data_IF_872706532313
#
_entry.id   IF_872706532313
#
_cell.length_a   1.000
_cell.length_b   1.000
_cell.length_c   1.000
_cell.angle_alpha   90.00
_cell.angle_beta   90.00
_cell.angle_gamma   90.00
#
_symmetry.space_group_name_H-M   'P 1'
#
loop_
_entity.id
_entity.type
_entity.pdbx_description
1 polymer ?
#
# COMPACT_ATOMS: atom_id res chain seq x y z
N UNK A 1 -2.65 -17.58 -21.65
CA UNK A 1 -2.51 -16.66 -20.86
C UNK A 1 -2.88 -15.31 -21.04
N UNK A 2 -2.40 -15.01 -21.88
CA UNK A 2 -2.47 -13.52 -22.72
C UNK A 2 -4.46 -13.21 -22.94
N UNK A 3 -5.45 -14.28 -23.45
CA UNK A 3 -6.85 -14.31 -23.42
C UNK A 3 -7.45 -13.73 -21.88
N UNK A 4 -6.93 -14.59 -20.83
CA UNK A 4 -7.48 -14.44 -19.93
C UNK A 4 -7.15 -13.13 -19.05
N UNK A 5 -6.10 -12.45 -19.39
CA UNK A 5 -5.17 -11.21 -18.89
C UNK A 5 -6.32 -10.42 -19.60
N UNK A 6 -6.59 -10.39 -21.00
CA UNK A 6 -7.48 -9.32 -21.84
C UNK A 6 -8.64 -9.63 -20.88
N UNK A 7 -9.40 -10.83 -20.66
CA UNK A 7 -10.77 -10.74 -19.95
C UNK A 7 -10.80 -10.05 -18.92
N UNK A 8 -9.82 -10.39 -17.94
CA UNK A 8 -9.80 -9.44 -16.60
C UNK A 8 -10.08 -7.64 -16.89
N UNK A 9 -9.09 -7.63 -17.68
CA UNK A 9 -9.34 -5.91 -17.56
C UNK A 9 -10.30 -5.53 -18.12
N UNK A 10 -11.05 -6.31 -19.07
CA UNK A 10 -12.09 -5.83 -19.49
C UNK A 10 -13.32 -6.12 -18.48
N UNK A 11 -13.51 -7.44 -17.91
CA UNK A 11 -14.31 -6.99 -16.69
C UNK A 11 -14.35 -6.33 -15.04
N UNK A 12 -13.48 -6.47 -15.21
CA UNK A 12 -12.76 -5.22 -13.70
C UNK A 12 -13.44 -4.23 -13.96
N UNK A 13 -13.74 -3.58 -15.15
CA UNK A 13 -13.82 -2.13 -15.62
C UNK A 13 -15.66 -1.81 -15.16
N UNK A 14 -16.41 -2.95 -14.77
CA UNK A 14 -17.82 -3.31 -14.71
C UNK A 14 -17.96 -3.23 -12.91
N UNK A 15 -16.88 -3.37 -12.61
CA UNK A 15 -17.41 -3.42 -11.17
C UNK A 15 -17.40 -2.13 -10.56
N UNK A 16 -19.01 -2.06 -9.95
CA UNK A 16 -19.29 -0.55 -9.65
C UNK A 16 -18.20 0.12 -8.42
N UNK A 17 -17.63 -1.15 -7.54
CA UNK A 17 -16.88 -0.79 -6.30
C UNK A 17 -15.13 -0.60 -7.20
N UNK A 18 -14.72 -0.20 -8.13
CA UNK A 18 -13.66 -0.41 -8.76
C UNK A 18 -13.80 1.14 -9.80
N UNK A 19 -12.33 1.68 -9.54
CA UNK A 19 -12.56 2.72 -10.11
C UNK A 19 -11.28 3.22 -10.57
N UNK A 20 -11.44 3.50 -12.45
CA UNK A 20 -10.33 3.30 -12.94
C UNK A 20 -9.82 5.09 -13.21
N UNK A 21 -8.74 5.97 -12.38
CA UNK A 21 -8.40 7.06 -13.08
C UNK A 21 -9.69 7.73 -12.52
N UNK A 22 -9.94 8.04 -11.73
CA UNK A 22 -11.18 8.60 -11.44
C UNK A 22 -10.75 10.09 -11.57
N UNK A 23 -11.51 11.08 -11.84
CA UNK A 23 -11.49 12.46 -11.70
C UNK A 23 -12.35 13.09 -10.56
N UNK A 24 -12.23 13.70 -9.23
CA UNK A 24 -12.68 14.36 -8.27
C UNK A 24 -13.23 13.14 -7.11
N UNK A 25 -12.36 11.94 -7.47
CA UNK A 25 -12.39 11.03 -6.34
C UNK A 25 -12.33 11.52 -4.85
N UNK A 26 -11.60 12.62 -4.45
CA UNK A 26 -11.37 12.81 -3.36
C UNK A 26 -13.23 13.64 -2.14
N UNK A 27 -13.32 13.68 -3.40
CA UNK A 27 -15.09 14.01 -2.82
C UNK A 27 -16.42 12.95 -2.88
N UNK A 28 -16.19 11.81 -3.24
CA UNK A 28 -16.77 11.17 -3.77
C UNK A 28 -16.93 9.51 -2.86
N UNK A 29 -15.65 9.20 -1.95
CA UNK A 29 -15.49 8.26 -0.82
C UNK A 29 -16.81 7.89 -0.18
N UNK A 30 -17.52 9.28 0.16
CA UNK A 30 -18.41 8.93 1.27
C UNK A 30 -19.80 8.69 0.70
N UNK A 31 -20.11 8.89 -0.55
CA UNK A 31 -20.83 8.41 -1.66
C UNK A 31 -20.89 7.19 -1.59
N UNK A 32 -19.43 6.82 -2.23
CA UNK A 32 -19.19 5.32 -2.83
C UNK A 32 -19.33 4.18 -1.83
N UNK A 33 -19.23 4.53 -0.14
CA UNK A 33 -19.03 3.82 0.83
C UNK A 33 -20.50 3.60 1.61
N UNK A 34 -21.51 5.15 1.21
CA UNK A 34 -22.89 5.48 1.79
C UNK A 34 -22.67 5.73 3.50
N UNK A 35 -21.15 5.95 3.60
CA UNK A 35 -21.07 6.41 4.95
C UNK A 35 -19.69 7.32 4.96
N UNK A 36 -19.23 7.42 6.56
CA UNK A 36 -18.25 8.59 6.75
C UNK A 36 -17.08 7.46 7.56
N UNK A 37 -17.17 6.57 7.60
CA UNK A 37 -15.96 5.91 8.63
C UNK A 37 -14.31 6.32 7.48
N UNK A 38 -14.01 5.26 8.98
CA UNK A 38 -12.58 5.32 8.15
C UNK A 38 -11.97 4.46 7.29
N UNK A 39 -11.47 5.63 6.54
CA UNK A 39 -10.53 4.80 4.99
C UNK A 39 -9.39 3.99 5.50
N UNK A 40 -9.13 3.11 4.95
CA UNK A 40 -7.27 2.25 5.64
C UNK A 40 -7.54 1.80 3.73
N UNK A 41 -6.02 2.20 3.18
CA UNK A 41 -5.20 2.09 2.15
C UNK A 41 -4.42 0.48 1.92
N UNK A 42 -4.61 -0.40 1.41
CA UNK A 42 -3.54 -1.14 0.77
C UNK A 42 -2.68 -0.43 -0.46
N UNK A 43 -1.75 -0.28 -0.50
CA UNK A 43 -0.80 0.18 -1.53
C UNK A 43 -0.25 -0.92 -2.46
N UNK A 44 -0.24 -0.82 -3.62
CA UNK A 44 0.49 -1.61 -4.36
C UNK A 44 -0.44 -3.03 -3.86
N UNK A 45 -1.45 -2.95 -3.66
CA UNK A 45 -2.42 -4.17 -3.40
C UNK A 45 -2.58 -5.84 -3.95
N UNK A 46 -1.82 -5.52 -5.46
CA UNK A 46 -1.73 -7.03 -6.64
C UNK A 46 -3.07 -7.59 -6.41
N UNK A 47 -3.34 -8.41 -5.84
CA UNK A 47 -4.81 -9.13 -5.77
C UNK A 47 -5.97 -8.97 -4.75
N UNK A 48 -5.35 -7.70 -3.67
CA UNK A 48 -6.26 -6.69 -3.09
C UNK A 48 -6.52 -8.23 -1.49
N UNK A 49 -5.77 -9.07 -0.98
CA UNK A 49 -6.02 -9.95 -0.46
C UNK A 49 -6.27 -8.88 1.01
N UNK A 50 -5.04 -8.15 1.61
CA UNK A 50 -5.23 -7.82 2.57
C UNK A 50 -6.91 -6.83 2.69
N UNK A 51 -7.09 -5.93 1.54
CA UNK A 51 -8.19 -4.96 1.33
C UNK A 51 -9.61 -5.89 1.41
N UNK A 52 -9.57 -6.95 1.10
CA UNK A 52 -10.87 -7.63 1.18
C UNK A 52 -10.92 -8.29 2.55
N UNK A 53 -9.53 -9.02 3.22
CA UNK A 53 -9.91 -9.55 4.74
C UNK A 53 -9.93 -8.68 5.63
N UNK A 54 -9.09 -7.47 5.61
CA UNK A 54 -9.61 -6.49 6.55
C UNK A 54 -11.20 -5.92 6.55
N UNK A 55 -11.65 -5.64 5.37
CA UNK A 55 -13.12 -5.22 4.93
C UNK A 55 -14.09 -6.12 5.51
N UNK A 56 -13.94 -7.60 5.73
CA UNK A 56 -14.61 -8.80 6.18
C UNK A 56 -13.84 -8.24 7.67
N UNK A 57 -13.50 -8.47 8.21
CA UNK A 57 -12.92 -8.59 9.76
C UNK A 57 -13.43 -7.04 10.59
N UNK A 58 -13.61 -6.03 10.03
CA UNK A 58 -13.72 -4.65 10.32
C UNK A 58 -14.99 -3.60 9.12
N UNK A 59 -16.38 -4.68 9.71
CA UNK A 59 -16.90 -3.69 8.60
C UNK A 59 -17.69 -2.39 8.98
N UNK A 60 -17.09 -1.97 10.00
CA UNK A 60 -16.49 -0.52 10.56
C UNK A 60 -15.56 0.50 10.13
N UNK A 61 -14.65 -0.13 9.45
CA UNK A 61 -14.15 0.30 8.39
C UNK A 61 -14.24 0.28 7.22
N UNK A 62 -13.93 1.55 5.83
CA UNK A 62 -13.74 1.21 4.91
C UNK A 62 -12.18 1.19 4.20
N UNK A 63 -12.03 0.26 3.08
CA UNK A 63 -10.76 -0.58 2.91
C UNK A 63 -10.88 -0.33 1.37
N UNK A 64 -9.77 0.60 0.61
CA UNK A 64 -9.42 0.99 -0.52
C UNK A 64 -8.29 -0.13 -0.97
N UNK A 65 -8.19 -0.97 -2.16
CA UNK A 65 -6.50 -1.14 -2.81
C UNK A 65 -6.40 -0.53 -3.96
N UNK A 66 -5.50 0.11 -3.76
CA UNK A 66 -4.55 1.00 -4.86
C UNK A 66 -3.91 -0.34 -5.71
N UNK A 67 -3.82 0.15 -6.94
CA UNK A 67 -2.64 -0.96 -7.68
C UNK A 67 -2.71 0.03 -9.42
N UNK A 68 -2.02 -0.14 -9.89
CA UNK A 68 -1.46 0.43 -11.35
C UNK A 68 -2.22 -0.68 -12.55
N UNK A 69 -1.79 -1.73 -11.88
CA UNK A 69 -2.10 -3.50 -12.46
C UNK A 69 -3.61 -4.22 -12.09
N UNK A 70 -4.70 -3.28 -12.84
CA UNK A 70 -6.24 -3.66 -12.73
C UNK A 70 -6.05 -5.45 -13.11
N UNK A 71 -5.96 -6.13 -13.66
CA UNK A 71 -5.73 -7.64 -14.52
C UNK A 71 -5.70 -8.09 -12.63
N UNK A 72 -4.56 -8.17 -11.94
CA UNK A 72 -3.90 -7.85 -10.59
C UNK A 72 -5.49 -8.29 -9.49
N UNK A 73 -5.62 -7.11 -9.39
CA UNK A 73 -7.02 -6.42 -8.60
C UNK A 73 -8.23 -6.90 -8.91
N UNK A 74 -8.61 -7.49 -10.31
CA UNK A 74 -9.48 -8.15 -10.23
C UNK A 74 -9.94 -9.01 -9.79
N UNK A 75 -8.84 -10.03 -8.86
CA UNK A 75 -9.37 -11.17 -8.20
C UNK A 75 -9.60 -10.84 -6.89
N UNK A 76 -9.15 -9.84 -6.31
CA UNK A 76 -9.44 -9.36 -4.84
C UNK A 76 -11.29 -8.22 -5.06
N UNK A 77 -11.35 -7.85 -6.36
CA UNK A 77 -12.28 -6.88 -6.86
C UNK A 77 -13.60 -7.94 -6.89
N UNK A 78 -13.34 -9.32 -7.74
CA UNK A 78 -14.70 -10.08 -8.02
C UNK A 78 -15.06 -11.17 -6.88
N UNK A 79 -13.83 -11.26 -6.15
CA UNK A 79 -13.99 -11.54 -4.49
C UNK A 79 -14.77 -11.07 -3.52
N UNK A 80 -14.32 -9.87 -3.86
CA UNK A 80 -15.38 -9.08 -2.89
C UNK A 80 -16.89 -8.38 -3.27
N UNK A 81 -17.17 -8.93 -4.86
CA UNK A 81 -18.49 -9.17 -5.38
C UNK A 81 -19.14 -10.22 -4.98
N UNK A 82 -18.63 -11.38 -4.99
CA UNK A 82 -18.64 -12.59 -4.65
C UNK A 82 -19.06 -12.99 -3.81
N UNK A 83 -18.79 -12.64 -2.72
CA UNK A 83 -18.55 -12.66 -1.31
C UNK A 83 -19.66 -11.33 -0.63
N UNK A 84 -20.11 -10.39 -1.67
CA UNK A 84 -21.06 -9.19 -1.24
C UNK A 84 -20.23 -7.96 0.02
N UNK A 85 -18.83 -8.28 0.18
CA UNK A 85 -18.27 -7.46 0.56
C UNK A 85 -17.96 -5.78 0.78
N UNK A 86 -19.23 -5.05 1.14
CA UNK A 86 -19.47 -3.69 0.92
C UNK A 86 -18.54 -2.43 1.11
N UNK A 87 -17.80 -3.15 2.23
CA UNK A 87 -16.93 -1.78 2.76
C UNK A 87 -15.58 -1.97 2.30
N UNK A 88 -15.52 -2.77 0.69
CA UNK A 88 -14.17 -2.43 0.21
C UNK A 88 -13.90 -2.17 -1.35
N UNK A 89 -13.41 -0.81 -1.72
CA UNK A 89 -13.65 -0.59 -3.22
C UNK A 89 -11.67 -0.87 -3.42
N UNK A 90 -11.55 0.18 -5.06
CA UNK A 90 -10.54 -0.86 -5.51
C UNK A 90 -10.27 0.84 -6.66
N UNK A 91 -9.05 1.10 -6.26
CA UNK A 91 -8.65 2.59 -6.95
C UNK A 91 -7.70 2.09 -8.16
N UNK A 92 -7.50 1.89 -9.26
CA UNK A 92 -5.94 1.47 -10.35
C UNK A 92 -6.20 3.00 -10.61
N UNK A 93 -4.68 3.34 -10.42
CA UNK A 93 -3.76 4.39 -10.77
C UNK A 93 -3.00 4.25 -10.53
N UNK A 94 -1.72 5.53 -10.31
CA UNK A 94 -0.30 5.50 -9.94
C UNK A 94 -0.27 5.98 -8.79
N UNK A 95 0.06 5.22 -7.88
CA UNK A 95 0.20 5.59 -6.42
C UNK A 95 1.28 7.32 -6.09
N UNK A 96 1.68 7.57 -7.42
CA UNK A 96 2.81 9.04 -7.15
C UNK A 96 1.39 9.72 -7.36
N UNK A 97 -0.13 9.79 -7.74
CA UNK A 97 -0.90 10.44 -7.64
C UNK A 97 -1.97 10.33 -6.79
N UNK A 98 -1.56 9.79 -5.73
CA UNK A 98 -2.43 8.92 -4.53
C UNK A 98 -2.94 10.62 -3.52
N UNK A 99 -2.40 11.97 -3.70
CA UNK A 99 -2.45 12.79 -2.98
C UNK A 99 -3.71 13.83 -3.72
N UNK A 100 -4.14 13.23 -5.19
CA UNK A 100 -5.63 13.89 -6.05
C UNK A 100 -6.75 12.85 -5.58
N UNK A 101 -6.36 12.11 -5.03
CA UNK A 101 -7.41 10.98 -4.69
C UNK A 101 -8.11 10.54 -3.21
N UNK A 102 -7.09 11.49 -2.16
CA UNK A 102 -7.80 11.47 -0.90
C UNK A 102 -7.62 13.12 -0.42
N UNK A 103 -8.76 13.63 0.23
CA UNK A 103 -8.46 15.12 1.19
C UNK A 103 -7.60 14.65 2.53
N UNK A 104 -6.80 15.93 2.56
CA UNK A 104 -6.10 15.76 3.70
C UNK A 104 -6.51 15.45 5.35
N UNK A 105 -5.72 14.59 5.60
CA UNK A 105 -6.26 14.00 6.79
C UNK A 105 -7.39 12.78 6.67
N UNK A 106 -7.40 12.24 5.84
CA UNK A 106 -8.64 11.30 5.39
C UNK A 106 -8.17 9.73 5.43
N UNK A 107 -7.38 9.57 5.44
CA UNK A 107 -6.86 8.19 6.02
C UNK A 107 -6.14 7.47 6.95
N UNK A 108 -6.94 6.87 7.70
CA UNK A 108 -6.43 6.35 9.14
C UNK A 108 -5.33 5.52 8.83
N UNK A 109 -5.00 4.19 8.17
CA UNK A 109 -3.87 3.44 7.95
C UNK A 109 -3.50 3.20 6.33
N UNK A 110 -2.28 2.92 6.45
CA UNK A 110 -1.53 2.68 5.09
C UNK A 110 -0.76 1.57 5.25
N UNK A 111 -1.45 0.57 4.79
CA UNK A 111 -0.67 -0.75 4.22
C UNK A 111 -0.24 -0.92 3.10
N UNK A 112 1.02 -1.32 3.45
CA UNK A 112 2.37 -1.65 2.15
C UNK A 112 2.71 -3.11 2.09
N UNK A 113 2.20 -4.08 1.22
CA UNK A 113 2.36 -5.52 1.81
C UNK A 113 3.22 -5.90 0.25
N UNK A 114 4.59 -6.46 0.36
CA UNK A 114 5.48 -7.10 -0.44
C UNK A 114 5.27 -6.19 -1.22
N UNK A 115 5.79 -5.28 -1.54
CA UNK A 115 6.03 -4.10 -2.24
C UNK A 115 7.66 -4.71 -3.61
N UNK A 116 7.34 -3.72 -4.62
CA UNK A 116 8.60 -4.03 -5.36
C UNK A 116 9.89 -3.37 -4.19
N UNK A 117 11.42 -4.38 -3.99
CA UNK A 117 12.22 -3.75 -3.02
C UNK A 117 12.89 -2.65 -4.24
N UNK A 118 12.87 -2.19 -5.18
CA UNK A 118 13.82 -1.76 -6.09
C UNK A 118 15.31 -1.65 -5.72
N UNK A 119 15.75 -2.34 -5.90
CA UNK A 119 17.05 -3.06 -5.37
C UNK A 119 18.17 -2.14 -5.77
N UNK A 120 18.28 -1.83 -6.68
CA UNK A 120 19.16 -1.06 -7.28
C UNK A 120 18.74 0.50 -6.64
N UNK A 121 20.43 1.30 -6.13
CA UNK A 121 19.67 2.59 -5.51
C UNK A 121 19.60 3.64 -6.55
N UNK A 122 19.81 3.52 -7.61
CA UNK A 122 19.24 4.21 -8.57
C UNK A 122 18.17 4.63 -8.90
N UNK A 123 16.62 3.67 -8.26
CA UNK A 123 15.59 3.33 -8.29
C UNK A 123 14.70 3.26 -6.86
N UNK A 124 15.91 3.75 -5.38
CA UNK A 124 15.54 3.77 -4.40
C UNK A 124 14.36 4.80 -4.47
N UNK A 125 14.32 5.88 -4.97
CA UNK A 125 12.75 6.91 -5.14
C UNK A 125 11.02 6.38 -5.82
N UNK A 126 11.63 4.86 -5.60
CA UNK A 126 10.61 4.02 -6.51
C UNK A 126 10.07 3.09 -5.35
N UNK A 127 11.21 3.13 -4.24
CA UNK A 127 10.49 2.57 -3.16
C UNK A 127 10.07 2.99 -2.10
N UNK A 128 8.16 2.18 -1.69
CA UNK A 128 7.10 3.27 -1.45
C UNK A 128 7.80 3.94 -0.05
N UNK A 129 8.54 3.32 0.86
CA UNK A 129 9.10 3.76 2.37
C UNK A 129 10.31 5.32 2.12
N UNK A 130 9.72 5.69 0.67
CA UNK A 130 11.37 6.55 0.48
C UNK A 130 10.74 8.43 0.88
N UNK A 131 11.39 8.66 1.26
CA UNK A 131 10.99 10.28 1.83
C UNK A 131 9.83 10.58 0.69
N UNK A 132 9.86 10.75 -0.35
CA UNK A 132 9.13 11.17 -1.71
C UNK A 132 7.56 10.59 -0.88
N UNK A 133 7.41 9.45 -0.92
CA UNK A 133 6.27 8.79 -0.26
C UNK A 133 5.87 9.05 0.82
N UNK A 134 6.27 9.13 1.68
CA UNK A 134 6.47 9.24 3.37
C UNK A 134 6.10 10.83 3.06
N UNK A 135 6.38 11.54 2.76
CA UNK A 135 6.13 13.03 2.62
C UNK A 135 4.42 13.39 1.69
N UNK A 136 3.86 12.40 0.89
CA UNK A 136 2.57 12.32 0.20
C UNK A 136 1.73 12.18 0.92
N UNK A 137 2.25 10.93 1.81
CA UNK A 137 1.48 9.58 3.12
C UNK A 137 1.14 10.84 4.04
N UNK A 138 2.05 12.05 4.54
CA UNK A 138 1.80 12.67 5.61
C UNK A 138 0.28 14.01 5.26
N UNK A 139 0.36 13.87 3.90
CA UNK A 139 -0.82 14.89 3.80
C UNK A 139 -2.21 14.33 3.79
N UNK A 140 -1.76 13.33 3.41
CA UNK A 140 -4.03 12.27 3.44
C UNK A 140 -3.99 11.10 4.58
N UNK A 141 -2.60 11.18 5.30
CA UNK A 141 -2.60 10.53 6.62
C UNK A 141 -3.55 11.78 7.60
N UNK A 142 -4.12 11.03 8.57
CA UNK A 142 -4.73 11.68 10.25
C UNK A 142 -2.87 11.75 10.97
N UNK A 143 -3.30 12.48 11.30
CA UNK A 143 -2.28 12.70 13.15
C UNK A 143 -2.18 11.93 13.33
N UNK A 144 -2.89 10.94 13.70
CA UNK A 144 -2.55 9.46 14.76
C UNK A 144 -2.30 8.32 13.84
N UNK A 145 -2.74 8.33 12.59
CA UNK A 145 -3.00 7.76 11.25
C UNK A 145 -1.14 6.99 11.18
N UNK A 146 -1.32 5.82 11.34
CA UNK A 146 0.26 4.62 10.83
C UNK A 146 0.15 4.21 9.28
N UNK A 147 1.61 4.07 9.22
CA UNK A 147 1.99 2.91 8.19
C UNK A 147 2.55 1.60 8.43
N UNK A 148 2.08 0.22 7.49
CA UNK A 148 2.30 -1.03 7.83
C UNK A 148 3.22 -1.47 6.62
N UNK A 149 4.28 -1.82 7.24
CA UNK A 149 5.48 -2.52 5.90
C UNK A 149 5.48 -3.96 6.13
N UNK A 150 4.76 -4.99 5.14
CA UNK A 150 5.06 -6.21 5.30
C UNK A 150 5.77 -6.73 4.20
N UNK A 151 7.18 -7.32 4.32
CA UNK A 151 8.02 -7.74 3.24
C UNK A 151 8.97 -8.57 3.42
N UNK A 152 9.11 -9.44 2.26
CA UNK A 152 10.27 -10.43 2.09
C UNK A 152 11.69 -9.64 2.18
N UNK A 153 11.96 -8.42 1.58
CA UNK A 153 13.23 -7.84 1.15
C UNK A 153 14.01 -7.23 2.53
N UNK A 154 14.78 -7.76 2.77
CA UNK A 154 16.19 -7.59 3.75
C UNK A 154 16.70 -6.20 3.27
N UNK A 155 16.67 -6.01 2.40
CA UNK A 155 17.08 -3.91 1.83
C UNK A 155 16.02 -3.33 1.92
N UNK A 156 15.01 -3.53 1.35
CA UNK A 156 13.45 -2.26 1.63
C UNK A 156 13.49 -2.12 3.39
N UNK A 157 13.50 -3.63 3.83
CA UNK A 157 13.25 -3.37 5.32
C UNK A 157 14.25 -2.36 6.10
N UNK A 158 15.37 -2.90 5.90
CA UNK A 158 16.64 -2.14 6.43
C UNK A 158 16.62 -0.53 5.78
N UNK A 159 15.88 -0.16 4.68
CA UNK A 159 15.56 1.19 3.86
C UNK A 159 14.46 1.69 4.62
N UNK A 160 13.69 0.81 4.87
CA UNK A 160 12.70 1.64 5.70
C UNK A 160 12.94 2.01 7.29
N UNK A 161 13.59 1.07 7.86
CA UNK A 161 14.67 1.28 9.04
C UNK A 161 15.31 2.93 9.08
N UNK A 162 15.83 3.08 8.08
CA UNK A 162 16.45 4.28 7.80
C UNK A 162 15.62 5.36 7.21
N UNK A 163 15.02 5.11 6.92
CA UNK A 163 13.91 6.27 6.63
C UNK A 163 13.08 6.65 7.89
N UNK A 164 12.21 5.71 8.14
CA UNK A 164 11.74 6.03 9.83
C UNK A 164 12.93 6.61 10.83
N UNK A 165 14.07 6.49 10.96
CA UNK A 165 15.34 6.71 11.73
C UNK A 165 15.37 8.54 11.18
N UNK A 166 15.69 8.38 9.98
CA UNK A 166 15.78 9.61 9.72
C UNK A 166 14.88 10.70 9.26
N UNK A 167 13.48 10.29 9.50
CA UNK A 167 12.73 11.09 9.98
C UNK A 167 12.18 11.85 11.21
N UNK A 168 12.87 10.75 11.86
CA UNK A 168 12.31 10.92 13.43
C UNK A 168 10.73 10.14 13.87
N UNK A 169 10.28 8.89 12.96
CA UNK A 169 9.43 8.65 12.93
C UNK A 169 9.17 7.42 14.50
N UNK A 170 7.80 7.80 14.79
CA UNK A 170 7.68 6.67 15.94
C UNK A 170 7.22 5.10 15.58
N UNK A 171 7.95 4.46 15.94
CA UNK A 171 8.39 2.76 15.60
C UNK A 171 7.28 2.03 16.60
N UNK A 172 5.58 2.13 16.00
CA UNK A 172 4.72 1.11 16.82
C UNK A 172 4.81 -0.39 16.96
N UNK A 173 5.43 -0.85 16.25
CA UNK A 173 6.00 -2.41 16.10
C UNK A 173 6.66 -2.46 15.35
N UNK A 174 7.78 -3.71 15.43
CA UNK A 174 8.72 -4.07 15.08
C UNK A 174 9.13 -5.42 14.97
N UNK A 175 8.69 -6.12 14.36
CA UNK A 175 8.81 -7.44 13.57
C UNK A 175 9.95 -7.84 12.78
N UNK A 176 10.94 -8.45 13.02
CA UNK A 176 12.23 -8.53 12.27
C UNK A 176 11.89 -10.21 11.45
N UNK A 177 11.39 -10.97 11.82
CA UNK A 177 10.46 -12.40 11.80
C UNK A 177 9.18 -12.66 12.27
N UNK A 178 8.14 -12.07 11.27
CA UNK A 178 7.18 -12.73 11.75
C UNK A 178 6.16 -14.17 11.48
N UNK A 179 6.90 -14.88 11.38
CA UNK A 179 7.19 -16.44 11.39
C UNK A 179 7.76 -17.27 12.46
N UNK A 180 8.88 -16.52 13.23
CA UNK A 180 9.70 -16.98 14.00
C UNK A 180 9.14 -18.35 15.00
N UNK A 181 7.38 -18.14 14.97
CA UNK A 181 6.58 -18.72 16.28
C UNK A 181 5.71 -19.50 15.70
N UNK A 182 5.38 -19.73 14.86
CA UNK A 182 4.26 -20.16 13.72
C UNK A 182 3.30 -19.23 13.30
N UNK A 183 2.57 -19.81 13.45
CA UNK A 183 1.36 -18.66 12.46
C UNK A 183 0.80 -17.57 13.36
N UNK A 184 1.48 -16.11 12.20
CA UNK A 184 1.15 -15.00 13.19
C UNK A 184 -0.09 -14.79 13.69
N UNK A 185 -0.47 -13.76 14.72
CA UNK A 185 -1.85 -13.24 14.91
C UNK A 185 -2.29 -12.53 13.71
N UNK A 186 -3.93 -12.58 13.99
CA UNK A 186 -4.48 -11.19 12.69
C UNK A 186 -4.38 -9.83 12.98
N UNK A 187 -3.93 -8.75 12.25
CA UNK A 187 -3.68 -9.26 10.78
C UNK A 187 -2.72 -9.55 10.00
N UNK A 188 -1.45 -10.24 10.71
CA UNK A 188 -0.59 -10.52 10.27
C UNK A 188 -0.73 -11.77 9.52
N UNK A 189 -1.76 -12.84 9.59
CA UNK A 189 -1.64 -13.96 9.23
C UNK A 189 -2.59 -13.90 7.96
N UNK A 190 -2.87 -12.57 7.39
CA UNK A 190 -3.50 -12.41 6.21
C UNK A 190 -2.21 -12.77 5.02
N UNK A 191 -2.21 -14.21 4.93
CA UNK A 191 -1.25 -14.33 3.38
C UNK A 191 -1.60 -14.08 2.07
N UNK A 192 -0.73 -13.20 1.74
CA UNK A 192 -0.82 -13.06 -0.10
C UNK A 192 -0.12 -14.03 -0.67
N UNK A 193 -0.42 -13.82 -2.14
CA UNK A 193 -0.04 -14.74 -3.01
C UNK A 193 1.49 -14.88 -3.11
N UNK A 194 1.79 -13.57 -2.88
CA UNK A 194 3.62 -13.56 -3.30
C UNK A 194 4.00 -13.93 -2.07
N UNK A 195 3.13 -14.22 -1.26
CA UNK A 195 3.54 -14.40 0.42
C UNK A 195 3.76 -15.81 0.65
N UNK A 196 3.08 -16.53 0.07
CA UNK A 196 3.03 -17.91 0.15
C UNK A 196 4.25 -18.78 -1.00
N UNK A 197 4.67 -17.90 -1.89
CA UNK A 197 6.28 -18.06 -3.17
C UNK A 197 6.86 -18.19 -1.52
N UNK A 198 7.10 -16.83 -1.14
CA UNK A 198 8.63 -16.34 -0.94
C UNK A 198 9.11 -17.73 0.61
N UNK A 199 7.76 -17.62 1.16
CA UNK A 199 7.50 -18.75 2.28
C UNK A 199 8.63 -19.80 1.63
N UNK A 200 7.73 -20.40 0.60
CA UNK A 200 8.11 -21.45 0.04
C UNK A 200 9.48 -21.78 -0.40
N UNK A 201 9.99 -20.17 -0.62
CA UNK A 201 11.68 -20.09 -0.86
C UNK A 201 12.21 -19.84 0.02
N UNK A 202 11.99 -20.24 1.41
CA UNK A 202 12.81 -20.07 3.19
C UNK A 202 13.41 -18.60 2.92
N UNK A 203 12.14 -17.64 2.65
CA UNK A 203 12.62 -15.77 2.78
C UNK A 203 12.01 -15.84 4.17
N UNK A 204 12.46 -14.94 4.86
CA UNK A 204 11.81 -14.62 6.21
C UNK A 204 11.05 -13.63 5.96
N UNK A 205 9.94 -13.57 6.81
CA UNK A 205 9.28 -12.02 6.16
C UNK A 205 8.99 -11.31 7.27
N UNK A 206 9.45 -9.83 7.26
CA UNK A 206 9.51 -8.82 8.20
C UNK A 206 8.86 -7.57 8.39
N UNK A 207 7.99 -7.23 9.20
CA UNK A 207 7.42 -6.67 9.60
C UNK A 207 7.18 -5.16 10.25
N UNK A 208 7.35 -3.95 10.23
CA UNK A 208 6.96 -2.71 10.85
C UNK A 208 6.04 -2.27 10.91
N UNK A 209 5.49 -1.39 11.95
CA UNK A 209 4.24 -0.57 11.96
C UNK A 209 4.80 1.14 12.61
N UNK A 210 5.09 2.17 12.13
CA UNK A 210 4.97 3.36 12.61
C UNK A 210 4.22 4.62 11.86
N UNK A 211 4.42 5.53 12.75
CA UNK A 211 3.19 7.14 12.93
C UNK A 211 5.04 8.30 12.09
N UNK A 212 3.95 8.61 11.14
CA UNK A 212 5.26 9.78 10.62
C UNK A 212 5.34 10.65 11.52
N UNK A 213 6.25 11.49 11.47
CA UNK A 213 6.48 12.78 12.63
C UNK A 213 5.24 13.71 12.35
N UNK A 214 5.27 14.56 13.46
CA UNK A 214 4.55 15.70 13.50
C UNK A 214 4.98 17.17 12.65
N UNK A 215 6.24 16.89 12.65
CA UNK A 215 7.01 17.95 11.38
C UNK A 215 6.87 17.49 10.23
N UNK A 216 7.11 18.45 9.35
CA UNK A 216 6.87 18.51 7.86
C UNK A 216 8.18 17.61 7.14
N UNK A 217 8.09 16.19 6.60
CA UNK A 217 8.90 15.82 5.74
C UNK A 217 9.65 16.18 4.81
N UNK A 218 10.86 16.84 4.55
CA UNK A 218 11.45 17.22 3.57
C UNK A 218 12.29 16.46 2.83
N UNK A 219 12.26 16.61 1.42
CA UNK A 219 12.31 15.77 0.30
C UNK A 219 13.90 16.31 -0.17
N UNK A 220 15.36 15.69 -0.17
CA UNK A 220 16.30 15.65 -0.49
C UNK A 220 15.89 16.98 -1.67
N UNK A 221 16.72 17.71 -2.35
CA UNK A 221 16.62 18.07 -3.58
C UNK A 221 17.83 16.70 -4.54
N UNK A 222 17.35 16.74 -5.72
CA UNK A 222 17.79 15.84 -6.76
C UNK A 222 19.75 16.16 -6.72
N UNK A 223 20.22 15.47 -6.10
CA UNK A 223 22.14 15.29 -6.75
C UNK A 223 22.53 15.52 -8.25
N UNK A 224 22.79 17.03 -8.26
CA UNK A 224 23.11 17.11 -10.06
C UNK A 224 24.40 16.18 -9.61
N UNK A 225 24.19 15.34 -10.71
CA UNK A 225 25.10 14.36 -11.20
C UNK A 225 26.22 15.22 -12.17
N UNK A 226 27.32 16.17 -11.36
CA UNK A 226 27.99 16.89 -12.18
C UNK A 226 28.66 15.77 -13.19
N UNK A 227 28.65 16.18 -14.51
CA UNK A 227 29.12 16.29 -15.69
C UNK A 227 30.91 15.89 -15.86
N UNK A 228 31.37 15.17 -15.84
CA UNK A 228 33.11 15.03 -15.87
C UNK A 228 33.51 15.89 -16.32
N UNK A 229 34.44 16.92 -15.58
CA UNK A 229 35.71 17.52 -16.22
C UNK A 229 36.31 16.97 -17.14
N UNK A 230 36.38 17.23 -18.23
CA UNK A 230 37.49 16.66 -19.47
C UNK A 230 38.67 16.93 -18.97
N UNK A 231 39.70 16.30 -19.01
CA UNK A 231 41.13 16.55 -18.51
C UNK A 231 41.78 16.98 -19.79
#
# INVERSE_FOLDING_TARGET
MKAKKLFRFAAISQFEHVFEFPEGMADKWEACFGNQQDLLLELACGKGEYSVNLAKAFPQKNFIGVDIKGNRMYVGAKKALDEQVKNVAFLRTRIENITTYFHPHAVSEIWITFPDPFLRDSKAKNRLTHHKFLAMYQQILKPDGCIHLKTDSKELFEFTLEMVAHHQCEILELNPDVYAHGTPAFPLNIQTFYEGMHLADGRTIQYIRFKLPATKIVIPPKKQINEETPV
#
